data_IF_584094010913
#
_entry.id   IF_584094010913
#
_cell.length_a   1.000
_cell.length_b   1.000
_cell.length_c   1.000
_cell.angle_alpha   90.00
_cell.angle_beta   90.00
_cell.angle_gamma   90.00
#
_symmetry.space_group_name_H-M   'P 1'
#
loop_
_entity.id
_entity.type
_entity.pdbx_description
1 polymer ?
#
# COMPACT_ATOMS: atom_id res chain seq x y z
N UNK A 1 -42.80 28.52 -25.85
CA UNK A 1 -41.42 28.04 -25.05
C UNK A 1 -40.31 28.99 -24.29
N UNK A 2 -41.21 28.94 -23.34
CA UNK A 2 -40.26 29.52 -21.53
C UNK A 2 -39.90 28.73 -20.89
N UNK A 3 -38.05 28.41 -21.04
CA UNK A 3 -37.93 27.51 -19.52
C UNK A 3 -37.62 27.95 -18.69
N UNK A 4 -38.17 27.69 -17.61
CA UNK A 4 -38.16 27.96 -16.36
C UNK A 4 -37.18 27.24 -15.68
N UNK A 5 -35.98 28.60 -15.09
CA UNK A 5 -34.82 28.08 -14.48
C UNK A 5 -34.74 27.53 -12.87
N UNK A 6 -36.08 27.46 -12.08
CA UNK A 6 -36.19 27.04 -10.92
C UNK A 6 -36.77 26.10 -10.72
N UNK A 7 -37.08 24.98 -11.56
CA UNK A 7 -37.12 23.36 -10.74
C UNK A 7 -36.26 22.77 -10.27
N UNK A 8 -36.35 22.61 -9.46
CA UNK A 8 -35.47 21.67 -8.54
C UNK A 8 -35.23 20.15 -9.14
N UNK A 9 -34.56 19.41 -9.59
CA UNK A 9 -34.18 17.74 -9.99
C UNK A 9 -35.34 16.92 -8.87
N UNK A 10 -36.74 16.88 -9.79
CA UNK A 10 -37.71 16.15 -8.78
C UNK A 10 -37.19 14.81 -8.43
N UNK A 11 -37.61 14.97 -7.42
CA UNK A 11 -37.08 13.69 -6.72
C UNK A 11 -37.78 12.30 -7.19
N UNK A 12 -37.40 11.58 -8.20
CA UNK A 12 -38.69 10.67 -9.08
C UNK A 12 -37.43 10.53 -10.86
N UNK A 13 -36.99 11.20 -10.85
CA UNK A 13 -36.59 11.13 -12.03
C UNK A 13 -35.68 10.08 -12.69
N UNK A 14 -34.92 9.44 -11.41
CA UNK A 14 -33.94 8.33 -11.67
C UNK A 14 -34.33 6.73 -10.95
N UNK A 15 -35.75 6.18 -10.69
CA UNK A 15 -35.96 5.14 -10.47
C UNK A 15 -35.21 3.84 -11.15
N UNK A 16 -34.29 3.42 -10.26
CA UNK A 16 -33.18 2.25 -10.91
C UNK A 16 -33.68 1.32 -10.16
N UNK A 17 -34.00 -0.01 -10.13
CA UNK A 17 -34.47 -1.22 -8.80
C UNK A 17 -32.89 -1.51 -8.27
N UNK A 18 -31.79 -1.12 -8.97
CA UNK A 18 -30.55 -1.12 -8.12
C UNK A 18 -30.00 0.10 -7.27
N UNK A 19 -31.04 0.96 -7.26
CA UNK A 19 -30.41 2.31 -6.23
C UNK A 19 -31.22 2.45 -4.92
N UNK A 20 -31.39 0.76 -4.81
CA UNK A 20 -31.49 0.66 -3.20
C UNK A 20 -30.92 1.15 -2.01
N UNK A 21 -31.35 1.30 -0.88
CA UNK A 21 -30.62 1.36 0.57
C UNK A 21 -29.62 0.10 0.86
N UNK A 22 -30.28 -1.04 0.66
CA UNK A 22 -29.84 -2.51 0.78
C UNK A 22 -28.54 -2.51 0.07
N UNK A 23 -28.38 -2.06 -1.30
CA UNK A 23 -27.47 -2.54 -1.89
C UNK A 23 -26.32 -1.42 -1.87
N UNK A 24 -26.70 -0.28 -1.46
CA UNK A 24 -25.72 0.79 -0.76
C UNK A 24 -25.13 0.38 0.67
N UNK A 25 -26.05 -0.12 1.60
CA UNK A 25 -25.34 -0.78 2.29
C UNK A 25 -24.45 -2.04 2.52
N UNK A 26 -24.66 -2.85 1.46
CA UNK A 26 -23.66 -3.99 1.21
C UNK A 26 -22.50 -3.45 0.86
N UNK A 27 -22.62 -2.37 -0.52
CA UNK A 27 -21.36 -2.43 -1.07
C UNK A 27 -20.38 -0.95 0.02
N UNK A 28 -21.48 -0.67 1.20
CA UNK A 28 -20.89 0.41 1.75
C UNK A 28 -19.94 -0.61 3.15
N UNK A 29 -20.31 -1.55 3.32
CA UNK A 29 -19.94 -2.88 4.25
C UNK A 29 -18.51 -3.32 3.20
N UNK A 30 -18.83 -3.79 2.01
CA UNK A 30 -17.62 -4.39 1.45
C UNK A 30 -16.23 -3.21 0.88
N UNK A 31 -16.85 -2.19 0.97
CA UNK A 31 -15.81 -0.71 0.89
C UNK A 31 -14.90 -0.49 2.25
N UNK A 32 -16.03 -0.71 3.85
CA UNK A 32 -15.66 -0.88 4.60
C UNK A 32 -14.37 -1.77 5.01
N UNK A 33 -14.29 -3.23 5.06
CA UNK A 33 -13.92 -4.23 4.77
C UNK A 33 -12.45 -3.82 4.02
N UNK A 34 -12.88 -3.50 2.70
CA UNK A 34 -11.38 -3.43 1.88
C UNK A 34 -10.77 -2.30 2.53
N UNK A 35 -11.15 -1.18 2.65
CA UNK A 35 -10.32 0.21 3.15
C UNK A 35 -9.49 0.10 4.25
N UNK A 36 -10.14 -1.01 5.43
CA UNK A 36 -9.88 -1.26 6.95
C UNK A 36 -8.38 -2.29 6.49
N UNK A 37 -8.34 -3.03 5.65
CA UNK A 37 -6.91 -4.01 5.19
C UNK A 37 -6.11 -2.91 4.65
N UNK A 38 -6.69 -2.30 3.77
CA UNK A 38 -5.50 -0.99 2.96
C UNK A 38 -4.93 -0.22 4.17
N UNK A 39 -5.86 0.25 5.21
CA UNK A 39 -5.41 0.84 6.20
C UNK A 39 -4.28 0.19 7.08
N UNK A 40 -4.59 -0.65 7.80
CA UNK A 40 -3.88 -1.71 8.72
C UNK A 40 -3.05 -2.16 8.31
N UNK A 41 -2.96 -2.94 6.73
CA UNK A 41 -1.52 -2.86 5.97
C UNK A 41 -0.81 -1.99 5.89
N UNK A 42 -1.00 -0.60 5.64
CA UNK A 42 -0.86 0.68 5.22
C UNK A 42 -0.04 1.22 6.23
N UNK A 43 -0.19 1.29 7.80
CA UNK A 43 -0.01 1.19 8.90
C UNK A 43 1.28 0.69 9.38
N UNK A 44 0.97 -0.88 9.08
CA UNK A 44 2.76 -1.93 8.86
C UNK A 44 3.52 -1.29 8.40
N UNK A 45 3.03 -0.98 6.61
CA UNK A 45 3.88 -0.45 6.05
C UNK A 45 4.89 0.57 6.33
N UNK A 46 3.83 1.29 6.84
CA UNK A 46 4.30 2.84 8.27
C UNK A 46 5.68 2.71 8.58
N UNK A 47 5.38 1.85 9.06
CA UNK A 47 5.66 1.12 10.36
C UNK A 47 7.20 1.02 9.76
N UNK A 48 7.62 0.06 8.75
CA UNK A 48 9.20 -0.37 8.46
C UNK A 48 9.51 0.93 7.93
N UNK A 49 8.75 1.71 7.47
CA UNK A 49 9.62 2.86 6.61
C UNK A 49 9.85 4.28 7.56
N UNK A 50 9.51 4.25 8.72
CA UNK A 50 9.15 5.15 9.54
C UNK A 50 9.68 4.20 10.96
N UNK A 51 10.90 3.34 11.50
CA UNK A 51 10.12 2.96 13.15
C UNK A 51 10.49 3.65 13.55
N UNK A 52 10.17 3.40 15.09
CA UNK A 52 9.90 3.91 16.10
C UNK A 52 10.72 3.18 17.22
N UNK A 53 11.59 3.54 18.13
CA UNK A 53 12.47 2.90 19.04
C UNK A 53 11.69 2.00 19.69
N UNK A 54 10.55 2.57 20.16
CA UNK A 54 9.79 1.55 20.92
C UNK A 54 9.27 0.32 20.52
N UNK A 55 8.93 0.50 19.21
CA UNK A 55 8.44 -1.21 18.95
C UNK A 55 9.35 -1.18 17.63
N UNK A 56 10.28 -2.40 17.51
CA UNK A 56 11.81 -2.85 16.75
C UNK A 56 10.36 -3.50 15.70
N UNK A 57 10.32 -3.47 14.48
CA UNK A 57 10.03 -4.47 13.31
C UNK A 57 10.77 -5.74 13.16
N UNK A 58 9.87 -7.02 13.94
CA UNK A 58 10.72 -8.12 13.06
C UNK A 58 11.30 -8.20 11.51
N UNK A 59 12.53 -9.06 12.02
CA UNK A 59 13.30 -9.48 10.94
C UNK A 59 12.09 -10.55 10.19
N UNK A 60 11.69 -11.38 10.53
CA UNK A 60 10.61 -12.54 10.25
C UNK A 60 9.62 -12.95 10.82
N UNK A 61 8.67 -13.65 10.21
CA UNK A 61 8.72 -14.26 8.58
C UNK A 61 9.56 -13.47 7.23
N UNK A 62 10.27 -13.82 6.76
CA UNK A 62 11.22 -12.82 5.72
C UNK A 62 9.97 -12.43 5.01
N UNK A 63 8.85 -13.36 4.43
CA UNK A 63 8.46 -12.45 3.52
C UNK A 63 7.20 -11.91 3.95
N UNK A 64 6.76 -11.90 5.98
CA UNK A 64 5.62 -10.72 5.95
C UNK A 64 5.32 -9.74 5.33
N UNK A 65 6.45 -8.46 4.85
CA UNK A 65 6.29 -7.41 4.03
C UNK A 65 5.45 -7.82 3.19
N UNK A 66 5.83 -8.62 1.86
CA UNK A 66 5.80 -9.23 0.77
C UNK A 66 4.11 -9.85 0.63
N UNK A 67 3.38 -9.92 1.96
CA UNK A 67 2.21 -10.46 2.07
C UNK A 67 0.79 -9.09 2.08
N UNK A 68 1.46 -8.65 3.17
CA UNK A 68 0.85 -7.72 4.10
C UNK A 68 0.83 -6.49 2.95
N UNK A 69 1.95 -6.22 2.13
CA UNK A 69 1.54 -5.43 0.71
C UNK A 69 0.92 -5.40 -0.49
N UNK A 70 0.88 -7.06 -0.41
CA UNK A 70 0.26 -7.79 -1.46
C UNK A 70 -1.07 -7.71 -1.28
N UNK A 71 -1.53 -7.64 0.11
CA UNK A 71 -2.62 -7.52 0.91
C UNK A 71 -3.44 -6.30 0.15
N UNK A 72 -2.44 -5.28 0.69
CA UNK A 72 -2.87 -3.30 0.66
C UNK A 72 -3.08 -3.08 -0.90
N UNK A 73 -2.25 -3.90 -1.77
CA UNK A 73 -2.27 -3.34 -3.13
C UNK A 73 -3.43 -3.87 -3.87
N UNK A 74 -3.75 -5.52 -3.50
CA UNK A 74 -4.73 -6.60 -3.90
C UNK A 74 -6.50 -5.60 -3.55
N UNK A 75 -6.54 -4.99 -2.12
CA UNK A 75 -7.52 -4.77 -1.68
C UNK A 75 -7.79 -3.25 -2.30
N UNK A 76 -6.74 -2.36 -2.19
CA UNK A 76 -6.79 -1.43 -3.10
C UNK A 76 -7.35 -1.00 -4.43
N UNK A 77 -6.82 -1.96 -4.98
CA UNK A 77 -7.63 -2.69 -6.44
C UNK A 77 -9.06 -2.90 -6.36
N UNK A 78 -9.05 -3.81 -5.37
CA UNK A 78 -10.25 -4.24 -5.45
C UNK A 78 -11.62 -3.10 -5.50
N UNK A 79 -11.08 -2.10 -4.38
CA UNK A 79 -11.88 -1.30 -3.72
C UNK A 79 -12.18 -0.06 -5.16
N UNK A 80 -11.92 -0.11 -6.70
CA UNK A 80 -11.87 0.70 -7.71
C UNK A 80 -13.37 0.20 -8.08
N UNK A 81 -13.77 -1.13 -8.49
CA UNK A 81 -14.89 -1.04 -8.71
C UNK A 81 -16.01 -0.96 -7.81
N UNK A 82 -15.77 -1.11 -6.93
CA UNK A 82 -17.21 -1.45 -5.69
C UNK A 82 -17.12 0.07 -5.23
N UNK A 83 -16.42 1.04 -5.12
CA UNK A 83 -16.38 2.70 -5.07
C UNK A 83 -17.19 3.52 -5.94
N UNK A 84 -16.67 2.95 -7.44
CA UNK A 84 -17.49 3.42 -8.75
C UNK A 84 -19.11 3.08 -8.60
N UNK A 85 -19.01 1.74 -8.17
CA UNK A 85 -20.55 1.16 -8.09
C UNK A 85 -21.10 2.07 -6.97
N UNK A 86 -20.55 2.27 -5.80
CA UNK A 86 -21.11 2.95 -4.59
C UNK A 86 -21.60 4.04 -4.80
N UNK A 87 -20.76 4.94 -5.08
CA UNK A 87 -21.11 6.22 -5.72
C UNK A 87 -22.41 6.48 -6.94
N UNK A 88 -22.13 5.48 -7.67
CA UNK A 88 -23.19 5.26 -8.62
C UNK A 88 -24.94 5.29 -8.57
N UNK A 89 -24.71 4.54 -7.01
CA UNK A 89 -25.84 3.79 -6.72
C UNK A 89 -26.05 5.69 -5.72
N UNK A 90 -25.20 5.79 -5.10
CA UNK A 90 -25.56 6.81 -3.65
C UNK A 90 -25.74 8.21 -5.29
N UNK A 91 -25.71 8.58 -6.31
CA UNK A 91 -24.81 9.88 -6.55
C UNK A 91 -26.11 10.82 -6.56
N UNK A 92 -27.71 10.55 -6.87
CA UNK A 92 -28.75 11.66 -6.44
C UNK A 92 -28.77 11.86 -5.33
N UNK A 93 -28.47 11.03 -4.21
CA UNK A 93 -28.83 11.64 -3.20
C UNK A 93 -27.35 12.78 -2.62
N UNK A 94 -26.08 12.48 -3.40
CA UNK A 94 -25.11 13.50 -2.92
C UNK A 94 -24.92 14.55 -3.33
N UNK A 95 -26.03 14.69 -5.02
CA UNK A 95 -26.32 15.98 -5.80
C UNK A 95 -27.94 16.35 -4.47
N UNK A 96 -28.55 15.80 -3.83
CA UNK A 96 -29.63 16.32 -3.09
C UNK A 96 -29.21 17.78 -2.67
N UNK A 97 -30.08 18.91 -2.32
CA UNK A 97 -29.44 20.18 -2.52
C UNK A 97 -29.59 20.02 -0.57
N UNK A 98 -28.49 20.85 0.46
CA UNK A 98 -27.64 20.72 1.66
C UNK A 98 -29.21 21.56 2.25
N UNK A 99 -29.45 21.28 3.08
CA UNK A 99 -30.54 22.07 4.33
C UNK A 99 -28.97 22.60 5.36
N UNK A 100 -28.67 23.42 5.35
CA UNK A 100 -27.45 24.30 6.19
C UNK A 100 -27.79 25.11 7.42
N UNK A 101 -29.79 24.69 7.90
CA UNK A 101 -30.09 24.99 8.64
C UNK A 101 -29.58 25.14 10.12
N UNK A 102 -29.15 23.87 10.19
CA UNK A 102 -28.25 23.16 11.43
C UNK A 102 -27.05 23.01 11.54
N UNK A 103 -26.42 22.79 12.50
CA UNK A 103 -25.07 22.65 12.71
C UNK A 103 -24.66 21.73 12.28
N UNK A 104 -25.62 20.90 12.10
CA UNK A 104 -25.85 18.87 12.20
C UNK A 104 -25.79 18.87 10.80
N UNK A 105 -26.57 19.67 9.70
CA UNK A 105 -26.30 19.60 8.89
C UNK A 105 -25.26 20.03 7.52
N UNK A 106 -24.70 21.08 8.25
CA UNK A 106 -23.07 21.14 7.68
C UNK A 106 -22.21 19.79 8.53
N UNK A 107 -22.21 19.51 9.55
CA UNK A 107 -21.10 18.25 9.77
C UNK A 107 -21.84 17.05 9.01
N UNK A 108 -22.98 16.82 8.22
CA UNK A 108 -23.13 15.86 7.84
C UNK A 108 -22.32 15.54 6.47
N UNK A 109 -22.42 17.12 5.96
CA UNK A 109 -21.69 17.65 4.40
C UNK A 109 -20.82 17.33 4.47
N UNK A 110 -19.77 17.94 5.67
CA UNK A 110 -18.81 18.19 5.75
C UNK A 110 -17.72 16.60 6.03
N UNK A 111 -18.80 15.74 6.36
CA UNK A 111 -18.39 13.96 6.80
C UNK A 111 -18.57 13.28 5.32
N UNK A 112 -19.74 13.71 4.66
CA UNK A 112 -19.76 13.37 2.90
C UNK A 112 -18.78 13.34 2.18
N UNK A 113 -18.53 14.91 2.61
CA UNK A 113 -16.92 15.24 1.35
C UNK A 113 -15.59 14.42 1.77
N UNK A 114 -15.42 14.77 3.27
CA UNK A 114 -14.21 13.89 3.77
C UNK A 114 -14.11 12.45 3.37
N UNK A 115 -15.44 11.74 3.04
CA UNK A 115 -15.72 9.88 2.80
C UNK A 115 -15.64 10.09 1.48
N UNK A 116 -16.03 10.73 0.71
CA UNK A 116 -15.83 11.07 -1.05
C UNK A 116 -15.11 10.94 -1.48
N UNK A 117 -14.18 12.37 -0.82
CA UNK A 117 -12.88 12.77 -1.27
C UNK A 117 -11.56 11.96 -0.88
N UNK A 118 -12.10 11.34 0.35
CA UNK A 118 -11.19 10.64 0.64
C UNK A 118 -10.65 9.46 0.02
N UNK A 119 -11.86 8.49 -0.19
CA UNK A 119 -12.03 7.67 -0.83
C UNK A 119 -11.59 7.51 -2.35
N UNK A 120 -11.79 8.59 -3.02
CA UNK A 120 -11.51 8.80 -4.08
C UNK A 120 -9.96 8.74 -4.52
N UNK A 121 -9.28 10.14 -3.24
CA UNK A 121 -8.34 10.23 -2.84
C UNK A 121 -7.48 9.12 -3.01
N UNK A 122 -7.44 8.26 -2.07
CA UNK A 122 -7.03 7.00 -1.33
C UNK A 122 -6.73 6.31 -2.66
N UNK A 123 -7.66 5.81 -3.21
CA UNK A 123 -8.00 4.82 -4.75
C UNK A 123 -6.88 5.35 -5.64
N UNK A 124 -7.18 6.81 -5.88
CA UNK A 124 -6.55 7.31 -7.35
C UNK A 124 -5.19 7.29 -6.89
N UNK A 125 -4.60 7.75 -6.06
CA UNK A 125 -3.18 8.26 -5.27
C UNK A 125 -2.63 6.55 -5.19
N UNK A 126 -3.07 5.39 -5.05
CA UNK A 126 -2.76 4.03 -4.75
C UNK A 126 -2.55 3.80 -6.07
N UNK A 127 -3.44 4.04 -7.50
CA UNK A 127 -3.41 3.23 -8.74
C UNK A 127 -2.22 3.93 -9.06
N UNK A 128 -2.38 5.50 -8.95
CA UNK A 128 -1.12 6.24 -9.79
C UNK A 128 0.30 5.86 -9.22
N UNK A 129 0.36 5.79 -7.80
CA UNK A 129 1.57 5.00 -7.18
C UNK A 129 1.80 3.33 -7.90
N UNK A 130 1.19 2.53 -7.94
CA UNK A 130 1.36 1.75 -8.70
C UNK A 130 1.90 1.73 -10.76
N UNK A 131 1.81 2.84 -10.79
CA UNK A 131 1.98 3.51 -12.42
C UNK A 131 2.82 3.86 -12.59
N UNK A 132 3.82 4.46 -11.52
CA UNK A 132 4.66 4.98 -10.96
C UNK A 132 4.40 6.75 -11.34
N UNK A 133 3.12 7.15 -11.57
CA UNK A 133 3.07 8.37 -12.16
C UNK A 133 2.64 9.50 -10.90
N UNK A 134 3.41 9.94 -10.39
CA UNK A 134 3.69 11.25 -9.74
C UNK A 134 3.26 13.04 -10.31
N UNK A 135 2.18 12.97 -10.99
CA UNK A 135 2.03 14.17 -11.56
C UNK A 135 2.11 15.52 -10.76
N UNK A 136 2.44 15.17 -8.99
CA UNK A 136 2.04 16.22 -8.37
C UNK A 136 3.25 16.58 -7.61
N UNK A 137 3.70 17.39 -7.12
CA UNK A 137 5.04 18.23 -6.35
C UNK A 137 5.08 17.48 -4.64
N UNK A 138 3.87 17.34 -4.03
CA UNK A 138 4.08 16.53 -2.83
C UNK A 138 4.19 15.40 -2.34
N UNK A 139 4.71 14.66 -1.17
CA UNK A 139 4.98 13.27 -1.04
C UNK A 139 3.89 12.47 -1.06
N UNK A 140 3.24 11.44 -2.01
CA UNK A 140 2.78 10.38 -1.80
C UNK A 140 2.13 9.65 -0.56
N UNK A 141 3.63 9.42 -0.22
CA UNK A 141 3.58 8.83 1.22
C UNK A 141 3.36 9.21 2.24
N UNK A 142 3.53 10.77 2.19
CA UNK A 142 2.51 11.09 3.54
C UNK A 142 1.38 12.11 2.92
N UNK A 143 0.89 12.27 1.77
CA UNK A 143 -0.45 12.48 1.37
C UNK A 143 -1.35 11.27 1.98
N UNK A 144 -0.98 10.48 1.43
CA UNK A 144 -1.66 9.09 1.39
C UNK A 144 -2.01 8.30 2.95
N UNK A 145 -0.82 8.91 3.73
CA UNK A 145 -1.07 8.34 5.16
C UNK A 145 -2.02 9.15 6.09
N UNK A 146 -1.81 10.52 5.79
CA UNK A 146 -2.45 11.43 6.26
C UNK A 146 -4.27 11.64 6.01
N UNK A 147 -4.72 11.09 4.40
CA UNK A 147 -5.77 10.99 3.91
C UNK A 147 -6.31 9.64 4.15
N UNK A 148 -5.48 8.68 4.65
CA UNK A 148 -5.67 7.34 5.28
C UNK A 148 -6.62 7.48 6.52
N UNK A 149 -6.10 8.29 7.27
CA UNK A 149 -6.49 8.82 8.88
C UNK A 149 -8.11 9.12 8.62
N UNK A 150 -8.00 10.42 7.83
CA UNK A 150 -9.43 11.24 7.49
C UNK A 150 -10.49 10.23 7.08
N UNK A 151 -9.86 9.70 5.84
CA UNK A 151 -11.10 8.21 5.50
C UNK A 151 -11.72 7.60 6.80
N UNK A 152 -10.54 7.13 6.68
CA UNK A 152 -11.38 6.10 8.24
C UNK A 152 -11.36 6.89 9.44
N UNK A 153 -11.15 8.01 9.39
CA UNK A 153 -12.27 8.03 10.81
C UNK A 153 -13.47 8.92 10.07
N UNK A 154 -13.20 9.00 9.42
CA UNK A 154 -14.65 9.55 8.59
C UNK A 154 -15.77 8.20 8.13
N UNK A 155 -15.35 7.42 7.94
CA UNK A 155 -15.78 5.53 7.86
C UNK A 155 -16.46 5.44 8.91
N UNK A 156 -15.58 5.22 10.15
CA UNK A 156 -16.15 5.17 11.85
C UNK A 156 -17.39 6.04 12.20
N UNK A 157 -16.70 7.71 11.43
CA UNK A 157 -17.94 8.19 12.22
C UNK A 157 -19.47 8.07 11.25
N UNK A 158 -19.53 7.90 10.07
CA UNK A 158 -20.36 7.72 9.33
C UNK A 158 -21.51 6.49 9.84
N UNK A 159 -20.63 5.06 10.02
CA UNK A 159 -20.76 3.97 10.55
C UNK A 159 -21.67 4.02 11.87
N UNK A 160 -20.80 4.83 13.00
CA UNK A 160 -21.13 5.06 14.28
C UNK A 160 -23.19 6.20 14.26
N UNK A 161 -22.49 6.91 13.54
CA UNK A 161 -23.88 8.27 13.16
C UNK A 161 -25.42 6.80 12.54
N UNK A 162 -24.90 5.80 11.83
CA UNK A 162 -26.09 4.85 11.02
C UNK A 162 -26.16 3.95 12.08
N UNK A 163 -25.51 3.36 12.99
CA UNK A 163 -26.00 2.92 13.91
C UNK A 163 -26.50 3.05 15.12
N UNK A 164 -26.74 4.06 15.28
CA UNK A 164 -27.61 4.97 16.55
C UNK A 164 -28.58 4.67 16.02
N UNK A 165 -29.46 5.51 15.12
CA UNK A 165 -31.24 5.61 14.85
C UNK A 165 -31.35 3.80 14.85
N UNK A 166 -30.63 2.96 14.40
CA UNK A 166 -31.11 1.85 13.70
C UNK A 166 -30.83 0.96 14.78
N UNK A 167 -30.26 0.88 16.12
CA UNK A 167 -30.28 0.49 17.49
C UNK A 167 -31.28 0.78 18.36
N UNK A 168 -31.61 2.41 17.94
CA UNK A 168 -32.80 2.70 19.10
C UNK A 168 -34.22 2.30 18.22
N UNK A 169 -34.30 2.50 17.08
CA UNK A 169 -35.48 1.45 16.38
C UNK A 169 -35.46 0.08 16.42
N UNK A 170 -34.80 -0.40 16.83
CA UNK A 170 -34.24 -1.76 17.00
C UNK A 170 -34.86 -2.36 18.45
N UNK A 171 -34.47 -1.22 19.66
CA UNK A 171 -35.54 -1.17 21.15
C UNK A 171 -36.67 -0.72 21.12
N UNK A 172 -37.17 0.02 20.04
CA UNK A 172 -38.37 0.64 19.97
C UNK A 172 -39.65 -0.72 19.23
N UNK A 173 -39.19 -1.22 18.50
CA UNK A 173 -39.82 -2.33 17.48
C UNK A 173 -39.88 -3.98 18.11
N UNK A 174 -39.27 -3.80 19.46
CA UNK A 174 -40.37 -5.39 20.71
C UNK A 174 -41.11 -4.97 21.45
N UNK A 175 -42.28 -4.88 20.71
CA UNK A 175 -43.38 -5.74 20.28
C UNK A 175 -44.21 -5.64 19.28
N UNK A 176 -44.11 -5.78 17.50
CA UNK A 176 -45.31 -5.20 16.69
C UNK A 176 -44.90 -6.26 15.37
N UNK A 177 -44.30 -7.02 15.44
CA UNK A 177 -44.30 -7.61 14.38
C UNK A 177 -44.87 -9.30 13.80
N UNK A 178 -46.12 -9.01 15.17
CA UNK A 178 -46.61 -10.36 14.40
C UNK A 178 -47.94 -10.44 14.12
N UNK A 179 -48.36 -9.12 13.97
CA UNK A 179 -49.68 -9.16 13.27
C UNK A 179 -49.97 -8.49 11.86
N UNK A 180 -49.14 -8.08 10.74
CA UNK A 180 -48.57 -7.66 9.84
C UNK A 180 -48.51 -8.06 8.44
N UNK A 181 -47.97 -9.63 8.72
CA UNK A 181 -48.20 -10.50 7.45
C UNK A 181 -48.72 -11.29 7.07
N UNK A 182 -50.08 -10.92 7.20
CA UNK A 182 -51.51 -11.39 6.63
C UNK A 182 -51.90 -10.34 6.10
N UNK A 183 -51.35 -9.54 5.46
CA UNK A 183 -52.61 -8.23 4.46
C UNK A 183 -52.39 -7.68 3.01
N UNK A 184 -50.89 -8.05 2.55
CA UNK A 184 -50.61 -7.53 1.69
C UNK A 184 -50.10 -8.67 0.27
N UNK A 185 -51.06 -9.33 0.03
CA UNK A 185 -50.67 -10.03 -1.22
C UNK A 185 -51.23 -8.84 -2.80
N UNK A 186 -49.89 -8.73 -3.12
CA UNK A 186 -49.76 -7.85 -4.52
C UNK A 186 -48.65 -8.59 -5.02
N UNK A 187 -48.87 -9.59 -6.07
CA UNK A 187 -47.61 -9.77 -6.43
C UNK A 187 -47.64 -8.98 -8.23
N UNK A 188 -47.41 -7.68 -8.01
CA UNK A 188 -47.20 -7.13 -9.43
C UNK A 188 -46.01 -7.72 -10.34
N UNK A 189 -46.23 -8.32 -11.20
CA UNK A 189 -45.45 -9.04 -12.39
C UNK A 189 -45.09 -7.87 -12.43
N UNK A 190 -43.52 -6.78 -12.85
CA UNK A 190 -43.01 -6.29 -13.41
C UNK A 190 -41.69 -7.21 -14.44
N UNK A 191 -41.97 -7.12 -15.67
CA UNK A 191 -41.12 -6.97 -16.46
C UNK A 191 -40.09 -6.92 -16.48
N UNK A 192 -38.90 -7.57 -16.33
CA UNK A 192 -37.43 -7.20 -15.67
C UNK A 192 -36.34 -7.62 -17.04
N UNK A 193 -36.46 -6.30 -18.15
CA UNK A 193 -35.44 -6.86 -18.97
C UNK A 193 -34.50 -6.27 -18.81
N UNK A 194 -34.28 -6.23 -17.28
CA UNK A 194 -32.84 -5.41 -16.56
C UNK A 194 -31.78 -6.07 -15.63
N UNK A 195 -30.55 -6.00 -15.59
CA UNK A 195 -29.86 -6.42 -14.32
C UNK A 195 -30.37 -6.82 -13.21
N UNK A 196 -30.45 -7.64 -12.33
CA UNK A 196 -30.80 -8.02 -11.17
C UNK A 196 -30.13 -7.71 -9.96
N UNK A 197 -30.18 -7.21 -8.76
CA UNK A 197 -29.24 -6.40 -7.86
C UNK A 197 -28.07 -7.75 -7.87
N UNK A 198 -28.36 -9.10 -7.46
CA UNK A 198 -27.44 -10.06 -7.62
C UNK A 198 -26.56 -10.25 -8.86
N UNK A 199 -27.27 -9.64 -9.98
CA UNK A 199 -26.58 -9.68 -10.86
C UNK A 199 -25.55 -8.77 -10.99
N UNK A 200 -25.91 -7.26 -10.91
CA UNK A 200 -25.38 -5.93 -10.22
C UNK A 200 -23.82 -6.66 -9.21
N UNK A 201 -24.23 -7.08 -8.45
CA UNK A 201 -23.13 -7.16 -7.33
C UNK A 201 -22.27 -8.71 -7.93
N UNK A 202 -22.74 -9.40 -8.49
CA UNK A 202 -21.95 -10.30 -9.52
C UNK A 202 -21.13 -9.94 -10.12
N UNK A 203 -21.32 -8.74 -10.93
CA UNK A 203 -20.75 -7.72 -12.07
C UNK A 203 -19.67 -6.96 -11.66
N UNK A 204 -19.93 -6.43 -10.18
CA UNK A 204 -18.83 -5.80 -9.54
C UNK A 204 -17.72 -6.43 -8.87
N UNK A 205 -18.11 -7.61 -8.41
CA UNK A 205 -16.99 -8.53 -7.94
C UNK A 205 -16.52 -9.01 -8.54
N UNK A 206 -16.90 -9.57 -9.46
CA UNK A 206 -16.51 -9.98 -10.87
C UNK A 206 -15.54 -9.13 -11.60
N UNK A 207 -15.89 -7.82 -11.57
CA UNK A 207 -14.72 -6.74 -12.18
C UNK A 207 -13.80 -6.91 -11.22
N UNK A 208 -13.94 -6.43 -9.65
CA UNK A 208 -12.66 -6.37 -8.89
C UNK A 208 -11.57 -7.54 -8.76
N UNK A 209 -12.78 -8.75 -9.10
CA UNK A 209 -11.58 -9.78 -8.98
C UNK A 209 -10.65 -10.15 -9.97
N UNK A 210 -11.33 -9.78 -11.52
CA UNK A 210 -10.70 -9.62 -12.44
C UNK A 210 -9.46 -8.66 -12.81
N UNK A 211 -9.75 -7.39 -12.50
CA UNK A 211 -8.68 -6.14 -11.90
C UNK A 211 -7.56 -6.37 -10.59
N UNK A 212 -8.39 -7.17 -9.91
CA UNK A 212 -7.13 -7.04 -8.73
C UNK A 212 -6.40 -8.43 -9.54
N UNK A 213 -6.56 -9.22 -10.03
CA UNK A 213 -6.08 -10.74 -10.60
C UNK A 213 -4.57 -10.14 -11.64
N UNK A 214 -5.34 -9.34 -12.25
CA UNK A 214 -3.95 -8.92 -13.09
C UNK A 214 -3.41 -7.83 -12.89
N UNK A 215 -3.25 -7.42 -11.64
CA UNK A 215 -2.43 -6.12 -11.07
C UNK A 215 -1.74 -7.21 -9.98
N UNK A 216 -2.03 -8.48 -8.93
CA UNK A 216 -1.39 -8.68 -7.88
C UNK A 216 -0.52 -9.87 -8.61
N UNK A 217 -0.72 -10.26 -10.01
CA UNK A 217 0.35 -11.22 -10.55
C UNK A 217 1.73 -10.49 -10.22
N UNK A 218 1.81 -9.27 -10.13
CA UNK A 218 3.22 -8.64 -10.02
C UNK A 218 3.57 -8.83 -8.49
N UNK A 219 3.02 -9.31 -7.21
CA UNK A 219 3.58 -9.39 -5.88
C UNK A 219 3.19 -11.14 -5.83
N UNK A 220 2.64 -12.04 -6.28
CA UNK A 220 2.72 -13.12 -6.19
C UNK A 220 3.15 -14.13 -7.38
N UNK A 221 4.44 -14.76 -6.89
CA UNK A 221 5.23 -15.50 -7.60
C UNK A 221 4.14 -16.39 -8.95
N UNK A 222 3.42 -17.38 -8.28
CA UNK A 222 2.47 -18.17 -9.06
C UNK A 222 1.56 -17.60 -9.94
N UNK A 223 1.45 -15.99 -9.88
CA UNK A 223 0.49 -15.06 -10.70
C UNK A 223 1.16 -14.22 -11.80
N UNK A 224 2.38 -14.43 -12.09
CA UNK A 224 3.61 -13.55 -12.58
C UNK A 224 2.91 -13.96 -14.27
N UNK A 225 2.34 -15.00 -14.62
CA UNK A 225 1.73 -14.82 -16.32
C UNK A 225 0.94 -13.92 -15.97
N UNK A 226 0.58 -13.27 -15.40
CA UNK A 226 -0.67 -12.31 -15.56
C UNK A 226 -0.30 -10.99 -15.34
N UNK A 227 0.69 -10.85 -15.06
CA UNK A 227 1.27 -9.51 -14.35
C UNK A 227 1.83 -8.60 -15.52
N UNK A 228 1.01 -7.99 -16.05
CA UNK A 228 0.99 -7.21 -17.83
C UNK A 228 1.69 -5.93 -17.70
N UNK A 229 1.26 -5.57 -16.73
CA UNK A 229 2.08 -4.06 -16.13
C UNK A 229 3.11 -3.06 -15.58
N UNK A 230 3.85 -4.45 -15.16
CA UNK A 230 4.71 -4.32 -14.47
C UNK A 230 6.10 -3.82 -15.19
N UNK A 231 6.92 -2.47 -14.27
CA UNK A 231 8.20 -2.32 -14.61
C UNK A 231 9.58 -3.09 -14.73
N UNK A 232 10.71 -3.52 -15.47
CA UNK A 232 10.98 -4.60 -15.78
C UNK A 232 12.44 -4.43 -16.76
N UNK A 233 13.72 -4.80 -16.40
CA UNK A 233 14.94 -4.60 -16.64
C UNK A 233 15.04 -5.85 -17.85
N UNK A 234 15.99 -5.71 -18.81
CA UNK A 234 16.65 -6.87 -19.68
C UNK A 234 16.21 -8.29 -19.72
N UNK A 235 17.01 -8.82 -18.40
CA UNK A 235 16.25 -9.94 -17.82
C UNK A 235 15.08 -10.09 -17.06
N UNK A 236 13.84 -9.34 -17.12
CA UNK A 236 12.93 -9.41 -16.51
C UNK A 236 12.54 -8.91 -15.06
N UNK A 237 13.60 -8.22 -14.41
CA UNK A 237 13.11 -8.11 -12.69
C UNK A 237 13.16 -6.70 -12.74
N UNK A 238 12.13 -6.21 -11.86
CA UNK A 238 11.46 -4.72 -11.68
C UNK A 238 13.16 -3.93 -10.96
N UNK A 239 12.89 -2.68 -11.93
CA UNK A 239 14.06 -1.98 -11.72
C UNK A 239 12.84 -0.68 -11.06
N UNK A 240 12.68 0.23 -10.15
CA UNK A 240 12.15 1.10 -9.41
C UNK A 240 12.93 2.63 -9.83
N UNK A 241 14.37 2.56 -9.60
CA UNK A 241 14.99 3.51 -9.66
C UNK A 241 16.71 2.62 -10.27
N UNK A 242 16.80 3.30 -11.71
CA UNK A 242 18.10 3.69 -11.86
C UNK A 242 19.15 4.26 -11.41
N UNK A 243 20.64 3.77 -11.84
CA UNK A 243 21.78 4.59 -11.44
C UNK A 243 21.73 5.97 -12.11
N UNK A 244 21.58 5.99 -13.26
CA UNK A 244 21.51 7.33 -13.93
C UNK A 244 20.31 8.29 -13.63
N UNK A 245 19.03 7.57 -12.78
CA UNK A 245 18.03 8.42 -12.41
C UNK A 245 18.25 8.86 -10.60
N UNK A 246 19.48 8.29 -10.18
CA UNK A 246 19.76 8.58 -8.73
C UNK A 246 21.20 9.61 -8.97
N UNK A 247 21.79 9.71 -9.88
CA UNK A 247 22.71 10.54 -10.59
C UNK A 247 23.89 9.32 -10.15
N UNK A 248 24.39 8.50 -9.71
CA UNK A 248 24.99 7.72 -9.61
C UNK A 248 26.03 7.21 -10.46
N UNK A 249 26.80 7.85 -10.97
CA UNK A 249 27.62 7.36 -12.39
C UNK A 249 28.35 5.94 -12.31
N UNK A 250 29.17 5.15 -13.14
CA UNK A 250 29.93 4.17 -13.37
C UNK A 250 30.96 4.26 -12.13
N UNK A 251 30.68 2.90 -11.04
CA UNK A 251 31.32 2.85 -9.71
C UNK A 251 31.85 1.89 -10.63
N UNK A 252 33.12 1.62 -11.00
CA UNK A 252 34.42 0.92 -11.07
C UNK A 252 35.14 0.50 -10.32
N UNK A 253 35.84 -1.03 -10.78
CA UNK A 253 36.92 -1.09 -9.73
C UNK A 253 38.11 -0.51 -9.95
N UNK A 254 38.20 0.55 -10.50
CA UNK A 254 39.17 2.35 -10.79
C UNK A 254 38.76 3.10 -10.04
N UNK A 255 37.34 3.47 -9.40
CA UNK A 255 37.25 4.10 -8.54
C UNK A 255 37.43 4.80 -7.38
N UNK A 256 37.79 3.64 -6.73
CA UNK A 256 38.50 3.81 -5.43
C UNK A 256 37.23 3.36 -4.45
N UNK A 257 36.66 2.57 -4.66
CA UNK A 257 35.66 2.34 -4.48
C UNK A 257 35.87 2.08 -2.36
N UNK A 258 35.40 2.65 -1.43
CA UNK A 258 35.46 2.39 -0.27
C UNK A 258 34.12 2.14 0.90
N UNK A 259 33.89 1.27 1.84
CA UNK A 259 33.21 1.02 2.34
C UNK A 259 33.46 1.56 3.77
N UNK A 260 33.00 2.30 4.60
CA UNK A 260 33.02 2.78 5.89
C UNK A 260 32.00 2.39 6.76
N UNK A 261 32.49 1.80 7.51
CA UNK A 261 31.86 0.80 9.36
C UNK A 261 32.37 2.05 10.64
N UNK A 262 31.57 2.76 10.55
CA UNK A 262 31.53 3.54 11.76
C UNK A 262 30.68 3.89 12.70
N UNK A 263 30.72 4.80 13.81
CA UNK A 263 29.84 5.01 14.90
C UNK A 263 30.10 4.23 15.92
N UNK A 264 29.35 4.07 16.81
CA UNK A 264 29.48 3.50 18.32
C UNK A 264 30.20 2.20 17.47
N UNK A 265 31.45 2.05 17.10
CA UNK A 265 32.25 0.95 16.84
C UNK A 265 33.44 0.61 17.51
N UNK A 266 34.16 -0.80 18.36
CA UNK A 266 34.92 -0.44 19.14
C UNK A 266 36.19 -0.21 18.22
N UNK A 267 36.39 -0.92 16.65
CA UNK A 267 37.60 -0.81 15.57
C UNK A 267 36.61 -0.34 14.19
N UNK A 268 36.64 0.75 13.74
CA UNK A 268 36.47 1.39 12.54
C UNK A 268 36.72 0.78 11.36
N UNK A 269 36.25 0.65 10.34
CA UNK A 269 36.75 0.23 9.16
C UNK A 269 36.48 0.90 7.94
N UNK A 270 37.63 0.49 6.86
CA UNK A 270 37.87 0.92 5.87
C UNK A 270 37.89 0.18 4.54
N UNK A 271 36.61 -1.16 4.18
CA UNK A 271 37.25 -1.68 3.21
C UNK A 271 36.86 -1.84 1.48
N UNK A 272 38.04 -1.91 1.18
CA UNK A 272 38.18 -1.68 -0.11
C UNK A 272 37.46 -2.68 -1.27
N UNK A 273 36.75 -2.55 -1.89
CA UNK A 273 36.17 -3.89 -3.09
C UNK A 273 37.04 -4.69 -2.86
N UNK A 274 38.31 -5.17 -2.34
CA UNK A 274 39.74 -6.88 -2.56
C UNK A 274 39.24 -6.22 -0.93
N UNK A 275 39.16 -6.14 -0.04
CA UNK A 275 38.74 -6.31 1.15
C UNK A 275 37.65 -7.60 1.23
N UNK A 276 36.52 -7.01 0.78
CA UNK A 276 35.54 -7.10 0.72
C UNK A 276 35.39 -8.01 -0.03
N UNK A 277 36.19 -8.49 -1.14
CA UNK A 277 36.44 -10.07 -1.93
C UNK A 277 36.82 -11.14 -0.99
N UNK A 278 37.72 -10.87 -0.06
CA UNK A 278 38.23 -11.44 1.10
C UNK A 278 37.82 -12.25 2.15
N UNK A 279 36.25 -11.18 2.72
CA UNK A 279 35.52 -11.67 3.24
C UNK A 279 34.55 -12.77 3.71
N UNK A 280 34.00 -13.74 4.44
CA UNK A 280 33.57 -15.10 3.98
C UNK A 280 32.17 -14.36 3.11
N UNK A 281 32.00 -15.02 2.46
CA UNK A 281 30.41 -14.92 1.74
C UNK A 281 29.26 -15.69 2.00
N UNK A 282 27.97 -15.01 1.96
CA UNK A 282 26.87 -16.10 2.18
C UNK A 282 26.08 -15.66 1.48
N UNK A 283 24.87 -16.63 1.25
CA UNK A 283 24.08 -16.47 0.03
C UNK A 283 22.53 -16.83 1.05
N UNK A 284 21.69 -16.05 0.82
CA UNK A 284 20.33 -15.94 0.85
C UNK A 284 19.21 -15.70 -0.17
N UNK A 285 18.64 -16.45 0.32
CA UNK A 285 17.04 -16.57 -0.93
C UNK A 285 16.30 -15.43 -0.38
N UNK A 286 15.91 -14.45 -0.84
CA UNK A 286 14.94 -13.50 -0.59
C UNK A 286 14.36 -12.43 -1.16
N UNK A 287 13.12 -12.12 -1.52
CA UNK A 287 11.85 -11.30 -1.62
C UNK A 287 12.64 -9.94 -1.86
N UNK A 288 12.90 -9.00 -2.74
CA UNK A 288 12.49 -7.55 -2.78
C UNK A 288 10.76 -7.49 -3.13
N UNK A 289 10.08 -6.73 -2.17
CA UNK A 289 9.05 -5.77 -2.52
C UNK A 289 8.61 -4.78 -2.35
N UNK A 290 8.41 -4.18 -3.33
CA UNK A 290 8.09 -2.83 -3.86
C UNK A 290 6.69 -2.18 -3.10
N UNK A 291 6.94 -0.60 -2.79
CA UNK A 291 5.48 0.15 -2.08
C UNK A 291 4.44 -0.43 -2.90
N UNK A 292 4.85 -0.24 -4.45
CA UNK A 292 4.36 0.31 -5.77
C UNK A 292 3.57 -1.55 -5.96
N UNK A 293 3.89 -2.48 -5.19
CA UNK A 293 2.77 -3.68 -5.07
C UNK A 293 3.44 -4.68 -6.27
N UNK A 294 4.74 -4.43 -7.01
CA UNK A 294 5.66 -5.79 -7.60
C UNK A 294 6.47 -6.58 -6.13
N UNK A 295 6.63 -7.62 -6.50
CA UNK A 295 7.88 -8.33 -5.79
C UNK A 295 8.62 -9.44 -6.48
N UNK A 296 9.81 -9.45 -6.39
CA UNK A 296 11.17 -10.62 -6.61
C UNK A 296 11.28 -11.49 -5.99
N UNK A 297 11.98 -13.26 -6.17
CA UNK A 297 12.52 -13.82 -5.13
C UNK A 297 13.60 -13.99 -5.75
N UNK A 298 15.05 -13.53 -5.49
CA UNK A 298 16.43 -14.09 -5.68
C UNK A 298 17.15 -14.88 -4.88
N UNK A 299 18.39 -14.87 -5.19
CA UNK A 299 19.15 -15.72 -4.62
C UNK A 299 20.49 -14.34 -4.83
N UNK A 300 20.89 -14.26 -3.17
CA UNK A 300 21.93 -12.79 -2.98
C UNK A 300 22.95 -13.59 -2.38
N UNK A 301 24.19 -13.36 -2.64
CA UNK A 301 25.69 -13.43 -2.16
C UNK A 301 25.92 -12.27 -1.53
N UNK A 302 26.81 -12.37 -0.92
CA UNK A 302 27.68 -11.20 -0.20
C UNK A 302 27.61 -11.34 1.36
N UNK A 303 28.50 -9.92 1.76
CA UNK A 303 28.79 -10.24 3.48
C UNK A 303 27.79 -10.10 4.24
N UNK A 304 27.62 -11.05 5.85
CA UNK A 304 26.86 -11.00 6.62
C UNK A 304 26.79 -9.59 7.52
N UNK A 305 26.06 -8.80 7.36
CA UNK A 305 25.69 -7.57 8.51
C UNK A 305 26.47 -7.53 9.40
N UNK A 306 25.59 -8.67 10.65
CA UNK A 306 26.34 -8.95 11.32
C UNK A 306 27.91 -9.52 11.69
N UNK A 307 28.30 -10.03 10.67
CA UNK A 307 29.63 -10.44 10.90
C UNK A 307 30.74 -9.77 10.17
N UNK A 308 30.13 -8.23 9.77
CA UNK A 308 30.61 -7.00 9.33
C UNK A 308 30.45 -6.26 10.95
N UNK A 309 29.52 -6.48 11.02
CA UNK A 309 29.10 -5.35 13.20
C UNK A 309 30.09 -5.84 13.99
N UNK A 310 30.72 -7.63 14.08
CA UNK A 310 31.56 -7.95 14.73
C UNK A 310 32.91 -7.77 14.10
N UNK A 311 33.11 -7.94 13.13
CA UNK A 311 34.59 -7.16 12.67
C UNK A 311 35.30 -6.03 13.35
N UNK A 312 34.04 -5.12 13.27
CA UNK A 312 33.88 -3.71 13.86
C UNK A 312 33.90 -3.21 15.58
N UNK A 313 33.66 -4.54 16.35
CA UNK A 313 33.39 -4.55 17.42
C UNK A 313 32.41 -3.43 18.14
N UNK A 314 30.95 -3.61 17.19
CA UNK A 314 30.12 -3.02 17.70
C UNK A 314 29.39 -3.57 18.63
N UNK A 315 28.66 -2.74 19.22
CA UNK A 315 28.02 -3.49 20.61
C UNK A 315 27.05 -4.47 20.49
N UNK A 316 26.59 -5.26 21.09
CA UNK A 316 25.04 -5.77 21.20
C UNK A 316 24.37 -4.85 20.58
N UNK A 317 22.96 -5.88 20.08
CA UNK A 317 21.83 -4.96 19.39
C UNK A 317 22.13 -3.81 18.46
N UNK A 318 22.80 -3.44 18.11
CA UNK A 318 23.66 -2.48 17.44
C UNK A 318 22.38 -2.05 16.38
N UNK A 319 21.93 -0.79 15.87
CA UNK A 319 20.88 -0.04 15.42
C UNK A 319 22.22 0.16 14.28
N UNK A 320 21.66 0.01 13.21
CA UNK A 320 22.53 0.85 11.68
C UNK A 320 21.87 1.71 10.44
N UNK A 321 22.06 2.85 10.63
CA UNK A 321 21.92 3.71 9.72
C UNK A 321 22.80 3.33 8.47
N UNK A 322 22.38 3.26 7.46
CA UNK A 322 22.92 2.73 6.03
C UNK A 322 23.07 3.66 5.21
N UNK A 323 24.10 3.91 4.43
CA UNK A 323 24.06 5.59 3.53
C UNK A 323 24.78 4.99 1.93
N UNK A 324 23.68 5.60 1.01
CA UNK A 324 24.07 4.96 -0.37
C UNK A 324 25.02 6.52 -0.94
N UNK A 325 25.49 6.14 -2.32
CA UNK A 325 26.25 7.53 -2.92
C UNK A 325 25.09 8.33 -3.78
N UNK A 326 23.89 7.85 -3.79
CA UNK A 326 22.53 8.80 -3.93
C UNK A 326 23.33 9.84 -3.44
N UNK A 327 22.93 11.57 -3.66
CA UNK A 327 23.46 12.56 -3.12
C UNK A 327 22.02 13.11 -2.60
N UNK A 328 21.36 12.74 -3.76
CA UNK A 328 19.97 13.66 -2.91
C UNK A 328 18.82 12.52 -2.88
N UNK A 329 17.58 12.89 -2.70
CA UNK A 329 16.23 12.47 -2.33
C UNK A 329 15.98 11.84 -1.17
N UNK A 330 15.01 10.83 -0.39
CA UNK A 330 14.49 10.14 0.17
C UNK A 330 15.15 8.61 0.81
N UNK A 331 15.47 8.32 -0.30
CA UNK A 331 16.14 6.69 -0.73
C UNK A 331 18.23 6.93 -0.20
N UNK A 332 18.31 7.72 -0.03
CA UNK A 332 20.33 8.14 0.04
C UNK A 332 20.34 7.13 1.75
N UNK A 333 19.26 7.31 2.05
CA UNK A 333 19.65 6.71 3.79
C UNK A 333 18.60 5.78 4.12
N UNK A 334 18.62 4.54 4.95
CA UNK A 334 17.74 3.70 5.12
C UNK A 334 18.37 3.42 6.89
N UNK A 335 17.93 2.91 7.76
CA UNK A 335 18.10 2.06 9.10
C UNK A 335 17.97 0.82 8.69
N UNK A 336 18.41 -0.25 9.67
CA UNK A 336 18.52 -1.43 9.61
C UNK A 336 18.81 -1.76 11.55
N UNK A 337 17.41 -1.71 12.26
CA UNK A 337 17.15 -2.20 13.77
C UNK A 337 18.31 -3.46 14.32
N UNK A 338 18.43 -3.48 15.48
CA UNK A 338 19.14 -4.77 16.29
C UNK A 338 18.77 -6.36 16.04
N UNK A 339 17.23 -6.15 15.66
CA UNK A 339 16.97 -7.58 14.95
C UNK A 339 17.06 -7.89 13.82
N UNK A 340 17.01 -7.32 12.73
CA UNK A 340 17.45 -7.44 11.35
C UNK A 340 18.87 -7.06 10.83
N UNK A 341 19.66 -7.08 12.07
CA UNK A 341 21.14 -6.56 12.08
C UNK A 341 21.72 -7.69 12.28
N UNK A 342 21.36 -8.68 13.48
CA UNK A 342 21.16 -10.10 14.10
C UNK A 342 21.14 -11.32 12.70
N UNK A 343 20.11 -10.79 12.23
CA UNK A 343 19.73 -11.58 11.01
C UNK A 343 20.28 -12.20 10.32
N UNK A 344 20.66 -14.05 10.19
CA UNK A 344 21.56 -14.49 9.08
C UNK A 344 21.46 -14.15 7.56
N UNK A 345 20.79 -13.89 7.44
CA UNK A 345 19.97 -13.57 6.17
C UNK A 345 20.27 -12.08 5.50
N UNK A 346 20.41 -11.03 6.31
CA UNK A 346 20.96 -10.01 6.42
C UNK A 346 22.38 -9.43 5.52
N UNK A 347 22.40 -9.24 4.55
CA UNK A 347 23.91 -9.19 3.70
C UNK A 347 23.76 -7.62 3.15
N UNK A 348 25.02 -7.30 2.74
CA UNK A 348 26.09 -6.42 1.98
C UNK A 348 25.76 -7.17 0.54
N UNK A 349 24.96 -7.52 -0.01
CA UNK A 349 25.16 -8.39 -1.37
C UNK A 349 26.01 -7.49 -2.09
N UNK A 350 26.75 -8.20 -2.63
CA UNK A 350 27.73 -7.72 -4.18
C UNK A 350 27.39 -8.83 -5.96
N UNK A 351 26.19 -9.96 -5.21
CA UNK A 351 26.11 -10.92 -6.57
C UNK A 351 23.88 -10.67 -6.42
N UNK A 352 24.06 -11.15 -7.51
CA UNK A 352 22.45 -11.40 -7.48
C UNK A 352 22.42 -12.73 -8.44
N UNK A 353 21.85 -13.57 -8.19
CA UNK A 353 21.61 -14.83 -8.96
C UNK A 353 22.44 -15.78 -9.65
N UNK A 354 23.94 -15.37 -8.84
CA UNK A 354 25.16 -15.98 -9.20
C UNK A 354 26.08 -14.70 -10.10
N UNK A 355 25.46 -13.50 -10.74
CA UNK A 355 25.85 -12.54 -11.49
C UNK A 355 26.52 -11.53 -10.17
N UNK A 356 27.35 -11.04 -10.46
CA UNK A 356 27.55 -9.45 -10.11
C UNK A 356 26.73 -8.52 -9.74
N UNK A 357 26.07 -7.77 -9.30
CA UNK A 357 25.39 -6.63 -9.43
C UNK A 357 25.71 -5.65 -10.73
N UNK A 358 24.66 -5.81 -11.39
CA UNK A 358 24.68 -4.01 -12.48
C UNK A 358 24.52 -2.73 -11.41
N UNK A 359 24.96 -1.75 -12.33
CA UNK A 359 25.15 -0.56 -11.88
C UNK A 359 23.15 -0.70 -11.31
N UNK A 360 22.40 -0.46 -12.07
CA UNK A 360 20.84 -0.37 -11.59
C UNK A 360 20.60 -1.36 -10.43
N UNK A 361 21.11 -2.60 -10.37
CA UNK A 361 21.16 -3.25 -8.78
C UNK A 361 21.00 -3.14 -7.87
N UNK A 362 22.26 -2.30 -7.57
CA UNK A 362 22.91 -1.23 -6.91
C UNK A 362 24.87 -1.98 -6.72
N UNK A 363 24.99 -2.32 -7.99
CA UNK A 363 26.91 -2.30 -8.13
C UNK A 363 27.55 -1.03 -7.57
N UNK A 364 28.48 -1.22 -6.16
CA UNK A 364 29.12 -2.69 -5.66
C UNK A 364 28.78 -3.03 -4.98
N UNK A 365 27.79 -2.50 -3.83
CA UNK A 365 27.08 -3.04 -2.68
C UNK A 365 25.70 -2.65 -2.66
N UNK A 366 24.98 -3.35 -2.15
CA UNK A 366 23.30 -3.53 -1.88
C UNK A 366 23.19 -4.17 -0.63
N UNK A 367 22.49 -3.11 0.45
CA UNK A 367 21.77 -3.93 1.67
C UNK A 367 20.41 -4.87 0.98
N UNK A 368 20.60 -5.84 1.59
CA UNK A 368 19.30 -6.92 1.68
C UNK A 368 19.26 -7.71 2.62
N UNK A 369 17.57 -7.55 3.34
CA UNK A 369 17.25 -8.43 4.78
C UNK A 369 16.05 -8.65 4.67
N UNK A 370 15.77 -9.72 5.27
CA UNK A 370 14.42 -10.31 5.25
C UNK A 370 13.27 -8.92 5.99
N UNK A 371 12.41 -9.57 5.60
CA UNK A 371 11.08 -8.53 5.54
C UNK A 371 11.24 -6.99 5.93
N UNK A 372 12.21 -6.44 5.05
CA UNK A 372 11.82 -4.92 4.61
C UNK A 372 11.73 -4.51 3.57
N UNK A 373 11.20 -3.55 3.20
CA UNK A 373 10.32 -2.67 2.06
C UNK A 373 11.60 -2.57 1.28
N UNK A 374 11.61 -2.64 -0.38
CA UNK A 374 12.34 -2.57 -1.49
C UNK A 374 12.63 -1.10 -1.46
N UNK A 375 12.27 -0.19 -0.64
CA UNK A 375 12.86 1.46 -1.01
C UNK A 375 14.12 1.65 0.38
N UNK A 376 14.03 0.51 1.11
CA UNK A 376 14.83 0.14 2.35
C UNK A 376 15.88 -0.96 1.67
N UNK A 377 15.66 -1.58 1.04
CA UNK A 377 17.13 -2.16 0.78
C UNK A 377 17.70 -1.34 -0.35
N UNK A 378 19.01 -0.72 1.06
CA UNK A 378 19.47 0.49 0.55
C UNK A 378 20.29 -0.07 -0.92
N UNK A 379 20.80 0.61 -2.04
CA UNK A 379 21.26 0.36 -3.11
C UNK A 379 23.13 1.05 -2.91
N UNK A 380 23.77 0.71 -3.89
CA UNK A 380 25.29 1.36 -4.01
C UNK A 380 25.73 2.32 -2.53
N UNK A 381 25.75 1.07 -1.38
CA UNK A 381 25.86 1.38 -0.06
C UNK A 381 27.50 2.01 0.09
N UNK A 382 27.40 3.25 0.75
CA UNK A 382 28.96 3.36 0.69
C UNK A 382 29.50 3.94 2.81
N UNK A 383 28.52 3.53 3.50
CA UNK A 383 28.97 4.01 4.43
C UNK A 383 27.71 3.26 5.94
N UNK A 384 27.92 2.40 6.74
CA UNK A 384 27.21 1.68 8.09
C UNK A 384 27.93 2.53 8.82
N UNK A 385 26.59 3.50 9.38
CA UNK A 385 26.94 4.25 10.53
C UNK A 385 26.41 3.40 12.09
N UNK A 386 26.80 3.00 13.02
CA UNK A 386 26.27 2.14 14.29
C UNK A 386 25.48 3.40 15.13
N UNK A 387 24.50 3.35 15.81
CA UNK A 387 23.56 4.19 16.47
C UNK A 387 23.98 3.94 17.99
#
# INVERSE_FOLDING_TARGET
>A
MTSDPGRPLRQGRYRSPLRDERLAAWLGAALGVLFSVCFLTGLFSHLHQNPVSWLPVPARPAGLYRVTQGLHVASGIASLPVLLAKLWVVWPRLLSRPSFRHVSGLVERLGIVVLVGGGIFMVFSGVANIALWYPWPFSFRAAHFWMAWMTMGGILAHVGAKLTPSRLALRRHRPALATADAALGTTAECDHDGLTRRGFLATVGAASGALTMVTVGQTVPALAPFALLAPRDPRDRPINRTAAMAGVGEVDAASGYVLSVEGRVGRPLHLSMADLAALPASEARLPITCVEGWSFSALWRGIRLRDLLALAEAPDAAEVKVESLEREGAFRTSFVNHLQAEDRDTLLATHLDGEVLTPDHGYPLRLIGPDRPGVNQTKWVTRLVVM
#
